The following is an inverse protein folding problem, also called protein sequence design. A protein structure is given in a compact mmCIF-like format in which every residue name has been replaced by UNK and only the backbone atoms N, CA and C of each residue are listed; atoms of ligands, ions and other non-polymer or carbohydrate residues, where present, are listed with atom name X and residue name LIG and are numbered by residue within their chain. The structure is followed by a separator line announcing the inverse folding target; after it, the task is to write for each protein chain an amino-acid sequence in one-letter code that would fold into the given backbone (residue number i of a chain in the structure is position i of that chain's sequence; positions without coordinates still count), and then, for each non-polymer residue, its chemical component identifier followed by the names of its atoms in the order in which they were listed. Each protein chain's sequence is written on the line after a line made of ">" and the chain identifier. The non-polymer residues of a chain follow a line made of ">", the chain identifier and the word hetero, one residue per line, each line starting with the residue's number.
data_IF_486586829690
#
_entry.id   IF_486586829690
#
_cell.length_a   1.000
_cell.length_b   1.000
_cell.length_c   1.000
_cell.angle_alpha   90.00
_cell.angle_beta   90.00
_cell.angle_gamma   90.00
#
_symmetry.space_group_name_H-M   'P 1'
#
loop_
_entity.id
_entity.type
_entity.pdbx_description
1 polymer ?
#
# COMPACT_ATOMS: atom_id res chain seq x y z
N UNK A 1 -22.02 -1.81 -0.15
CA UNK A 1 -22.13 -1.64 -1.64
C UNK A 1 -20.70 -0.25 -1.33
N UNK A 2 -19.64 -0.53 -1.61
CA UNK A 2 -18.33 0.22 -1.33
C UNK A 2 -18.10 1.41 -2.31
N UNK A 3 -17.57 2.50 -1.30
CA UNK A 3 -16.98 3.77 -1.82
C UNK A 3 -16.30 3.44 -3.30
N UNK A 4 -15.95 2.26 -3.84
CA UNK A 4 -15.15 2.05 -4.37
C UNK A 4 -15.90 1.73 -6.41
N UNK A 5 -17.26 0.94 -6.22
CA UNK A 5 -18.40 0.80 -6.98
C UNK A 5 -18.90 1.98 -7.31
N UNK A 6 -18.65 3.27 -6.79
CA UNK A 6 -19.01 4.61 -7.08
C UNK A 6 -17.84 5.24 -8.09
N UNK A 7 -16.59 4.66 -8.24
CA UNK A 7 -15.33 5.26 -9.06
C UNK A 7 -15.52 4.97 -10.12
N UNK A 8 -15.57 5.69 -11.12
CA UNK A 8 -15.04 5.41 -12.36
C UNK A 8 -13.27 4.39 -12.90
N UNK A 9 -13.37 3.60 -13.40
CA UNK A 9 -12.69 3.08 -14.01
C UNK A 9 -11.32 3.74 -13.74
N UNK A 10 -11.26 4.87 -14.76
CA UNK A 10 -10.01 5.54 -14.80
C UNK A 10 -9.59 6.04 -13.37
N UNK A 11 -10.41 6.30 -12.17
CA UNK A 11 -10.56 6.88 -10.92
C UNK A 11 -9.70 5.89 -10.26
N UNK A 12 -10.52 4.49 -10.68
CA UNK A 12 -9.84 3.10 -9.89
C UNK A 12 -8.65 3.28 -10.10
N UNK A 13 -8.02 3.02 -11.34
CA UNK A 13 -6.73 2.49 -11.90
C UNK A 13 -6.25 3.93 -11.45
N UNK A 14 -6.46 5.03 -11.48
CA UNK A 14 -4.96 6.25 -10.94
C UNK A 14 -4.97 5.95 -9.28
N UNK A 15 -5.75 5.75 -8.95
CA UNK A 15 -5.93 5.78 -7.36
C UNK A 15 -5.16 3.92 -6.51
N UNK A 16 -5.06 3.04 -7.64
CA UNK A 16 -4.60 2.12 -7.85
C UNK A 16 -3.20 2.20 -7.79
N UNK A 17 -2.83 2.96 -8.82
CA UNK A 17 -1.24 3.37 -9.40
C UNK A 17 -0.89 4.12 -7.86
N UNK A 18 -1.52 5.21 -7.40
CA UNK A 18 -1.16 5.54 -6.36
C UNK A 18 -0.61 5.38 -5.08
N UNK A 19 -1.50 4.19 -4.63
CA UNK A 19 -1.51 3.45 -3.72
C UNK A 19 -0.35 2.38 -3.62
N UNK A 20 -0.28 1.91 -5.27
CA UNK A 20 0.89 1.04 -5.43
C UNK A 20 2.31 1.87 -5.58
N UNK A 21 2.61 3.25 -5.50
CA UNK A 21 3.81 4.13 -5.36
C UNK A 21 3.93 3.99 -4.16
N UNK A 22 2.62 4.52 -3.01
CA UNK A 22 2.84 4.66 -1.96
C UNK A 22 3.67 3.49 -1.00
N UNK A 23 3.03 2.38 -1.43
CA UNK A 23 3.59 0.84 -0.98
C UNK A 23 5.07 0.77 -1.37
N UNK A 24 5.20 1.18 -2.63
CA UNK A 24 7.12 0.89 -2.74
C UNK A 24 7.69 2.23 -2.52
N UNK A 25 7.57 2.89 -2.00
CA UNK A 25 8.48 4.23 -0.87
C UNK A 25 8.10 4.06 0.10
N UNK A 26 7.46 3.30 0.82
CA UNK A 26 7.28 2.72 2.31
C UNK A 26 8.00 1.60 2.46
N UNK A 27 8.23 0.49 1.06
CA UNK A 27 9.19 -0.23 1.34
C UNK A 27 10.70 -0.12 0.90
N UNK A 28 10.82 0.50 0.11
CA UNK A 28 12.18 1.92 0.13
C UNK A 28 12.56 2.35 1.37
N UNK A 29 11.54 2.95 2.45
CA UNK A 29 12.17 4.01 3.17
C UNK A 29 12.27 2.90 4.47
N UNK A 30 11.28 2.00 4.61
CA UNK A 30 11.96 0.61 5.70
C UNK A 30 13.69 0.13 4.99
N UNK A 31 13.74 -0.14 3.84
CA UNK A 31 14.82 -0.59 3.73
C UNK A 31 15.83 -0.11 3.65
N UNK A 32 15.95 1.37 3.80
CA UNK A 32 17.23 2.05 3.78
C UNK A 32 16.92 2.51 5.13
N UNK A 33 16.28 2.78 5.77
CA UNK A 33 16.33 2.98 7.42
C UNK A 33 17.02 1.48 8.15
N UNK A 34 16.82 0.38 7.62
CA UNK A 34 17.59 -1.03 7.76
C UNK A 34 18.84 -1.22 7.75
N UNK A 35 19.11 -0.56 6.51
CA UNK A 35 20.40 -0.51 5.82
C UNK A 35 21.23 0.65 6.30
N UNK A 36 20.60 1.60 6.68
CA UNK A 36 21.90 2.59 6.78
C UNK A 36 22.34 2.32 9.29
N UNK A 37 21.22 2.07 9.39
CA UNK A 37 21.32 1.92 11.14
C UNK A 37 22.22 0.88 11.65
N UNK A 38 22.69 -0.20 10.59
CA UNK A 38 23.45 -1.56 10.94
C UNK A 38 22.86 -1.78 12.46
N UNK A 39 21.58 -1.59 12.78
CA UNK A 39 21.03 -1.58 14.41
C UNK A 39 19.65 -1.89 14.15
N UNK A 40 19.24 -3.17 15.00
CA UNK A 40 17.76 -3.68 14.87
C UNK A 40 16.90 -2.36 15.45
N UNK A 41 16.05 -2.20 14.08
CA UNK A 41 14.97 -1.16 14.72
C UNK A 41 14.19 -1.56 15.51
N UNK A 42 14.04 -0.12 16.49
CA UNK A 42 12.93 -0.95 17.47
C UNK A 42 11.60 -1.18 17.07
N UNK A 43 11.33 -2.37 17.71
CA UNK A 43 10.44 -2.94 17.51
C UNK A 43 9.01 -2.30 17.02
N UNK A 44 8.64 -0.94 17.70
CA UNK A 44 7.67 -0.33 17.10
C UNK A 44 7.82 0.06 15.99
N UNK A 45 8.75 0.56 15.07
CA UNK A 45 9.11 1.14 13.79
C UNK A 45 8.63 0.38 12.92
N UNK A 46 9.27 -0.95 12.99
CA UNK A 46 9.42 -2.48 12.26
C UNK A 46 7.78 -2.27 12.22
N UNK A 47 7.05 -2.36 13.31
CA UNK A 47 5.49 -2.82 13.94
C UNK A 47 4.66 -1.36 12.96
N UNK A 48 5.11 -0.47 13.13
CA UNK A 48 4.77 0.80 12.59
C UNK A 48 4.87 0.53 10.31
N UNK A 49 5.74 0.17 10.00
CA UNK A 49 6.44 -0.23 8.80
C UNK A 49 5.27 -1.45 8.30
N UNK A 50 5.18 -2.23 9.15
CA UNK A 50 4.17 -3.50 8.87
C UNK A 50 2.95 -3.35 8.77
N UNK A 51 2.16 -2.33 9.50
CA UNK A 51 0.66 -1.92 9.99
C UNK A 51 0.46 -1.01 8.45
N UNK A 52 1.35 -0.59 7.85
CA UNK A 52 1.16 0.18 7.11
C UNK A 52 1.28 -0.32 6.05
N UNK A 53 2.36 -0.77 5.55
CA UNK A 53 2.44 -2.05 4.52
C UNK A 53 1.47 -2.97 4.19
N UNK A 54 0.71 -3.38 5.65
CA UNK A 54 -0.68 -3.74 5.74
C UNK A 54 -1.67 -3.14 5.00
N UNK A 55 -2.40 -2.51 5.40
CA UNK A 55 -3.22 -1.36 5.19
C UNK A 55 -3.01 -1.53 3.93
N UNK A 56 -2.18 -0.95 3.26
CA UNK A 56 -1.68 -0.36 2.07
C UNK A 56 -2.30 -1.68 0.75
N UNK A 57 -1.49 -2.52 0.93
CA UNK A 57 -1.57 -3.68 0.27
C UNK A 57 -2.92 -4.85 0.37
N UNK A 58 -3.75 -4.26 1.96
CA UNK A 58 -5.33 -4.58 1.53
C UNK A 58 -6.33 -3.17 0.47
N UNK A 59 -6.01 -2.65 0.74
CA UNK A 59 -6.40 -1.15 0.34
C UNK A 59 -6.21 -1.75 -1.58
N UNK A 60 -5.12 -1.68 -1.82
CA UNK A 60 -4.78 -2.50 -3.48
C UNK A 60 -5.38 -3.68 -4.07
N UNK A 61 -5.52 -4.49 -2.76
CA UNK A 61 -6.44 -5.69 -3.16
C UNK A 61 -7.94 -5.59 -3.09
N UNK A 62 -8.59 -4.58 -2.46
CA UNK A 62 -9.98 -3.81 -2.79
C UNK A 62 -9.81 -3.49 -4.15
N UNK A 63 -9.26 -2.59 -4.50
CA UNK A 63 -9.26 -1.67 -5.84
C UNK A 63 -8.73 -2.93 -7.19
N UNK A 64 -7.88 -3.80 -6.56
CA UNK A 64 -7.87 -5.04 -7.55
C UNK A 64 -9.27 -5.33 -7.96
N UNK A 65 -9.65 -6.17 -6.96
CA UNK A 65 -11.04 -7.02 -7.26
C UNK A 65 -11.88 -6.50 -7.59
N UNK A 66 -12.29 -4.99 -7.41
CA UNK A 66 -13.48 -4.22 -7.49
C UNK A 66 -12.79 -4.18 -8.96
N UNK A 67 -11.97 -3.99 -9.83
CA UNK A 67 -11.34 -3.67 -11.07
C UNK A 67 -11.29 -4.90 -11.88
N UNK A 68 -10.71 -5.86 -11.59
CA UNK A 68 -11.06 -7.34 -12.03
C UNK A 68 -13.06 -7.78 -12.00
N UNK A 69 -14.06 -7.49 -10.94
CA UNK A 69 -14.74 -8.13 -11.09
C UNK A 69 -16.08 -6.55 -11.75
N UNK A 70 -15.31 -5.74 -12.63
CA UNK A 70 -15.71 -5.07 -13.68
C UNK A 70 -15.45 -5.60 -14.90
N UNK A 71 -14.57 -6.69 -15.06
CA UNK A 71 -14.47 -7.40 -16.53
C UNK A 71 -15.74 -8.44 -16.69
#
# INVERSE_FOLDING_TARGET
>A
MGYLSKLSNEDLTRRLKALSEELEELEEERSFVLKQTGIHLPGHVVKKFETESIALMRSIAEFKEEIEGRK
#
